data_IF_554912903375
#
_entry.id   IF_554912903375
#
_cell.length_a   1.000
_cell.length_b   1.000
_cell.length_c   1.000
_cell.angle_alpha   90.00
_cell.angle_beta   90.00
_cell.angle_gamma   90.00
#
_symmetry.space_group_name_H-M   'P 1'
#
loop_
_entity.id
_entity.type
_entity.pdbx_description
1 polymer ?
#
# COMPACT_ATOMS: atom_id res chain seq x y z
N UNK A 1 54.59 -0.42 0.51
CA UNK A 1 53.12 0.82 0.40
C UNK A 1 52.28 0.56 -0.63
N UNK A 2 51.78 -0.58 -1.64
CA UNK A 2 50.68 -0.62 -2.48
C UNK A 2 49.60 -1.33 -1.59
N UNK A 3 49.40 -1.95 -0.95
CA UNK A 3 49.09 -2.84 0.05
C UNK A 3 48.10 -1.96 1.25
N UNK A 4 48.33 -1.11 1.43
CA UNK A 4 47.60 -0.43 2.14
C UNK A 4 46.62 0.69 1.75
N UNK A 5 47.00 1.04 0.53
CA UNK A 5 45.87 1.71 -0.36
C UNK A 5 44.90 1.03 -0.92
N UNK A 6 45.15 -0.63 -1.51
CA UNK A 6 44.18 -1.17 -2.11
C UNK A 6 43.40 -1.81 -0.54
N UNK A 7 44.04 -1.89 0.35
CA UNK A 7 43.28 -2.73 2.09
C UNK A 7 41.90 -1.13 2.11
N UNK A 8 42.76 -0.06 1.96
CA UNK A 8 41.69 1.24 2.25
C UNK A 8 40.40 1.13 1.12
N UNK A 9 40.80 0.98 0.01
CA UNK A 9 39.79 0.85 -1.22
C UNK A 9 38.81 0.06 -0.95
N UNK A 10 39.39 -1.42 -0.54
CA UNK A 10 38.05 -2.30 -0.62
C UNK A 10 37.43 -2.41 1.11
N UNK A 11 38.20 -1.60 1.99
CA UNK A 11 37.45 -0.97 3.07
C UNK A 11 35.98 -0.40 2.82
N UNK A 12 36.31 1.32 2.20
CA UNK A 12 35.70 1.66 1.70
C UNK A 12 34.46 1.24 0.40
N UNK A 13 34.91 0.59 -0.16
CA UNK A 13 34.01 -0.59 -0.70
C UNK A 13 32.75 -1.52 -0.01
N UNK A 14 33.26 -2.00 1.06
CA UNK A 14 32.46 -2.93 1.46
C UNK A 14 31.67 -1.99 2.57
N UNK A 15 32.36 -1.22 3.29
CA UNK A 15 31.25 0.00 3.56
C UNK A 15 30.22 0.27 2.78
N UNK A 16 30.64 0.88 1.53
CA UNK A 16 29.05 1.44 0.91
C UNK A 16 28.30 0.13 0.45
N UNK A 17 29.02 -0.85 0.07
CA UNK A 17 27.98 -2.13 -0.17
C UNK A 17 26.65 -2.61 1.39
N UNK A 18 27.93 -2.81 2.48
CA UNK A 18 27.02 -2.70 3.69
C UNK A 18 26.03 -2.09 4.25
N UNK A 19 26.10 -0.60 3.90
CA UNK A 19 24.85 0.34 3.91
C UNK A 19 24.11 0.08 3.09
N UNK A 20 23.96 -0.06 1.96
CA UNK A 20 23.15 -0.46 1.07
C UNK A 20 22.14 -1.84 1.50
N UNK A 21 22.71 -2.72 1.68
CA UNK A 21 22.33 -4.27 2.69
C UNK A 21 21.13 -3.37 3.93
N UNK A 22 21.75 -2.87 4.58
CA UNK A 22 21.23 -2.11 5.19
C UNK A 22 19.88 -1.19 5.63
N UNK A 23 19.97 -0.80 4.25
CA UNK A 23 18.87 -0.08 3.65
C UNK A 23 17.49 -0.82 2.52
N UNK A 24 17.71 -1.88 2.52
CA UNK A 24 16.97 -2.54 1.79
C UNK A 24 15.80 -2.96 2.83
N UNK A 25 14.78 -2.61 2.48
CA UNK A 25 13.41 -3.84 3.19
C UNK A 25 13.38 -4.80 3.42
N UNK A 26 13.47 -5.42 4.47
CA UNK A 26 13.32 -6.97 4.50
C UNK A 26 12.55 -7.71 3.32
N UNK A 27 12.63 -8.53 2.85
CA UNK A 27 11.44 -8.90 2.09
C UNK A 27 10.38 -9.05 2.58
N UNK A 28 8.77 -9.29 2.40
CA UNK A 28 7.80 -9.62 2.42
C UNK A 28 7.67 -10.94 3.06
N UNK A 29 7.28 -11.34 4.05
CA UNK A 29 7.08 -12.80 4.52
C UNK A 29 5.51 -12.85 4.10
N UNK A 30 5.55 -14.13 2.97
CA UNK A 30 4.11 -14.52 2.41
C UNK A 30 3.52 -15.08 2.98
N UNK A 31 2.04 -15.57 3.02
CA UNK A 31 1.56 -16.17 3.92
C UNK A 31 0.52 -17.28 2.83
N UNK A 32 -0.59 -18.04 3.19
CA UNK A 32 -1.12 -18.79 2.95
C UNK A 32 -2.75 -18.23 2.93
N UNK A 33 -3.36 -18.59 1.97
CA UNK A 33 -5.14 -18.59 2.09
C UNK A 33 -5.57 -19.75 2.78
N UNK A 34 -6.12 -19.83 3.92
CA UNK A 34 -6.27 -21.16 4.62
C UNK A 34 -7.83 -21.62 4.71
N UNK A 35 -9.05 -20.02 4.61
CA UNK A 35 -9.89 -20.18 4.71
C UNK A 35 -10.68 -18.82 4.12
N UNK A 36 -11.97 -19.21 3.02
CA UNK A 36 -12.89 -17.66 3.22
C UNK A 36 -14.63 -18.70 4.29
N UNK A 37 -14.85 -17.49 4.35
CA UNK A 37 -15.89 -17.61 5.25
C UNK A 37 -16.73 -16.40 4.76
N UNK A 38 -17.89 -16.16 4.03
CA UNK A 38 -18.46 -14.94 3.21
C UNK A 38 -17.72 -14.58 2.69
N UNK A 39 -17.93 -12.66 2.89
CA UNK A 39 -16.36 -12.03 2.09
C UNK A 39 -15.28 -12.20 2.85
N UNK A 40 -15.11 -12.79 4.43
CA UNK A 40 -13.71 -12.51 4.97
C UNK A 40 -12.54 -14.02 4.39
N UNK A 41 -11.61 -13.47 4.03
CA UNK A 41 -10.49 -14.25 3.95
C UNK A 41 -9.95 -14.72 5.26
N UNK A 42 -9.26 -15.72 5.54
CA UNK A 42 -8.34 -16.30 6.47
C UNK A 42 -7.54 -16.93 6.38
N UNK A 43 -5.73 -15.70 6.39
CA UNK A 43 -4.28 -16.38 5.83
C UNK A 43 -3.50 -16.06 7.39
N UNK A 44 -3.05 -16.83 6.56
CA UNK A 44 -1.59 -17.79 8.24
C UNK A 44 -0.28 -17.50 7.15
N UNK A 45 0.48 -17.21 8.21
CA UNK A 45 2.24 -17.66 8.07
C UNK A 45 2.52 -15.93 7.20
N UNK A 46 1.86 -15.14 7.65
CA UNK A 46 2.14 -13.57 7.20
C UNK A 46 2.06 -12.64 8.25
N UNK A 47 2.31 -11.44 8.14
CA UNK A 47 2.41 -10.58 9.17
C UNK A 47 1.66 -9.28 8.56
N UNK A 48 0.56 -8.63 9.03
CA UNK A 48 0.36 -7.18 8.33
C UNK A 48 -0.28 -6.47 9.73
N UNK A 49 -0.03 -5.13 9.64
CA UNK A 49 -1.02 -4.38 10.52
C UNK A 49 -2.69 -4.82 10.04
N UNK A 50 -3.25 -3.83 11.25
CA UNK A 50 -4.86 -4.28 10.75
C UNK A 50 -5.05 -2.59 9.43
N UNK A 51 -5.65 -2.21 8.41
CA UNK A 51 -5.84 -1.75 7.69
C UNK A 51 -4.63 -1.44 6.24
N UNK A 52 -3.41 -2.75 6.42
CA UNK A 52 -2.88 -2.70 5.42
C UNK A 52 -2.99 -3.39 4.52
N UNK A 53 -2.93 -3.55 3.37
CA UNK A 53 -3.32 -3.78 2.20
C UNK A 53 -2.25 -5.40 1.89
N UNK A 54 -2.96 -6.55 1.31
CA UNK A 54 -2.29 -7.81 0.83
C UNK A 54 -2.71 -7.87 -0.61
N UNK A 55 -1.74 -8.88 -1.18
CA UNK A 55 -2.69 -9.50 -2.78
C UNK A 55 -2.76 -11.02 -2.06
N UNK A 56 -3.33 -11.45 -2.73
CA UNK A 56 -4.12 -12.34 -3.06
C UNK A 56 -3.62 -12.65 -4.44
N UNK A 57 -2.56 -13.86 -4.19
CA UNK A 57 -2.55 -13.94 -6.01
C UNK A 57 -2.80 -15.62 -6.22
N UNK A 58 -3.83 -15.92 -6.97
CA UNK A 58 -4.36 -16.66 -7.51
C UNK A 58 -3.40 -17.84 -8.54
N UNK A 59 -3.74 -18.98 -8.42
CA UNK A 59 -2.85 -19.82 -9.36
C UNK A 59 -3.02 -19.44 -10.93
N UNK A 60 -3.67 -18.81 -11.10
CA UNK A 60 -3.71 -18.35 -12.28
C UNK A 60 -3.37 -17.17 -12.76
N UNK A 61 -2.36 -16.41 -11.91
CA UNK A 61 -1.98 -15.11 -12.38
C UNK A 61 -2.97 -14.48 -12.00
N UNK A 62 -4.24 -14.01 -11.34
CA UNK A 62 -4.93 -13.43 -10.84
C UNK A 62 -4.87 -12.93 -9.48
N UNK A 63 -4.90 -11.23 -9.48
CA UNK A 63 -4.16 -10.71 -8.00
C UNK A 63 -5.32 -9.94 -7.50
N UNK A 64 -5.81 -10.35 -6.49
CA UNK A 64 -6.78 -9.58 -5.66
C UNK A 64 -6.30 -8.66 -4.30
N UNK A 65 -6.96 -7.79 -4.50
CA UNK A 65 -6.49 -7.25 -3.41
C UNK A 65 -7.48 -7.13 -2.22
N UNK A 66 -6.59 -7.05 -0.79
CA UNK A 66 -7.62 -7.23 -0.30
C UNK A 66 -6.88 -6.56 1.33
N UNK A 67 -7.65 -5.70 2.30
CA UNK A 67 -7.65 -4.86 3.21
C UNK A 67 -7.64 -6.11 4.59
N UNK A 68 -6.48 -5.92 5.58
CA UNK A 68 -6.34 -6.31 6.69
C UNK A 68 -7.27 -5.89 7.75
N UNK A 69 -8.05 -6.69 7.91
CA UNK A 69 -9.34 -6.02 8.90
C UNK A 69 -9.02 -6.60 10.38
N UNK A 70 -8.55 -7.83 10.70
CA UNK A 70 -8.27 -7.65 12.17
C UNK A 70 -7.83 -9.01 11.94
N UNK A 71 -6.68 -9.65 13.12
CA UNK A 71 -6.21 -10.42 13.17
C UNK A 71 -6.35 -11.57 14.42
N UNK A 72 -6.17 -12.88 14.95
CA UNK A 72 -6.01 -13.49 15.81
C UNK A 72 -5.08 -14.78 16.22
N UNK A 73 -4.31 -14.79 16.98
CA UNK A 73 -3.37 -15.54 16.92
C UNK A 73 -2.00 -15.25 16.05
N UNK A 74 -1.85 -16.39 15.04
CA UNK A 74 -0.86 -16.11 13.92
C UNK A 74 -1.90 -16.09 12.45
N UNK A 75 -3.35 -15.77 12.56
CA UNK A 75 -4.39 -15.67 11.41
C UNK A 75 -4.41 -13.96 11.35
N UNK A 76 -4.90 -14.07 9.93
CA UNK A 76 -5.06 -12.73 9.48
C UNK A 76 -6.38 -12.81 8.69
N UNK A 77 -7.53 -11.78 9.44
CA UNK A 77 -8.66 -11.98 8.20
C UNK A 77 -8.44 -10.62 7.32
N UNK A 78 -8.54 -11.56 6.13
CA UNK A 78 -8.44 -9.96 4.98
C UNK A 78 -10.01 -9.60 4.52
N UNK A 79 -10.31 -8.66 3.98
CA UNK A 79 -11.55 -8.29 3.37
C UNK A 79 -11.15 -7.92 2.12
N UNK A 80 -11.64 -8.54 1.00
CA UNK A 80 -11.11 -8.45 -0.56
C UNK A 80 -11.61 -7.14 -1.28
N UNK A 81 -11.32 -6.13 -1.59
CA UNK A 81 -11.71 -4.80 -2.46
C UNK A 81 -12.28 -5.28 -3.42
N UNK A 82 -11.94 -6.05 -4.07
CA UNK A 82 -12.40 -6.31 -5.52
C UNK A 82 -12.44 -8.08 -5.97
N UNK A 83 -12.78 -8.61 -7.49
CA UNK A 83 -13.72 -9.74 -7.17
C UNK A 83 -12.65 -10.71 -6.57
N UNK A 84 -13.65 -11.77 -6.23
CA UNK A 84 -12.94 -12.94 -5.68
C UNK A 84 -12.87 -14.22 -6.61
N UNK A 85 -13.84 -13.97 -7.92
CA UNK A 85 -14.05 -15.20 -8.65
C UNK A 85 -12.32 -15.99 -8.85
N UNK A 86 -12.55 -17.25 -9.14
CA UNK A 86 -11.26 -17.72 -9.44
C UNK A 86 -10.64 -18.27 -8.03
N UNK A 87 -10.76 -17.37 -7.25
CA UNK A 87 -9.73 -17.65 -5.91
C UNK A 87 -9.85 -19.10 -5.58
N UNK A 88 -8.82 -19.59 -5.19
CA UNK A 88 -8.66 -21.42 -5.06
C UNK A 88 -7.78 -21.38 -3.27
N UNK A 89 -8.56 -22.08 -2.65
CA UNK A 89 -7.69 -22.68 -1.25
C UNK A 89 -6.14 -22.56 -1.80
N UNK A 90 -5.37 -22.44 -0.41
CA UNK A 90 -3.79 -22.04 -0.60
C UNK A 90 -2.93 -21.42 -1.60
N UNK A 91 -4.07 -20.03 -2.12
CA UNK A 91 -3.82 -18.95 -2.63
C UNK A 91 -2.80 -18.21 -1.77
N UNK A 92 -1.44 -17.59 -2.14
CA UNK A 92 -0.66 -17.11 -1.86
C UNK A 92 -0.94 -15.48 -1.43
N UNK A 93 -0.69 -15.08 0.18
CA UNK A 93 -1.15 -13.74 0.37
C UNK A 93 0.39 -13.05 1.10
N UNK A 94 0.51 -12.23 0.06
CA UNK A 94 1.58 -10.87 0.04
C UNK A 94 1.18 -10.25 0.59
N UNK A 95 1.53 -9.37 1.74
CA UNK A 95 1.81 -8.36 2.69
C UNK A 95 2.48 -6.81 1.51
N UNK A 96 1.81 -6.31 1.42
CA UNK A 96 2.16 -4.72 1.01
C UNK A 96 2.84 -3.99 1.92
N UNK A 97 4.54 -3.42 1.49
CA UNK A 97 4.71 -3.15 2.85
C UNK A 97 4.55 -1.74 2.68
N UNK A 98 4.33 -0.83 3.15
CA UNK A 98 4.20 0.91 3.11
C UNK A 98 3.02 1.42 3.72
N UNK A 99 2.76 2.75 4.45
CA UNK A 99 1.53 3.60 4.20
C UNK A 99 0.84 3.41 3.03
N UNK A 100 -0.35 3.47 3.03
CA UNK A 100 -1.19 3.65 2.23
C UNK A 100 -1.72 4.94 1.81
N UNK A 101 -1.09 5.30 0.33
CA UNK A 101 -0.70 6.98 -0.17
C UNK A 101 -1.58 7.20 -1.23
N UNK A 102 -2.01 8.25 -1.34
CA UNK A 102 -2.72 8.49 -2.87
C UNK A 102 -1.60 9.62 -3.50
N UNK A 103 -1.64 9.36 -4.71
CA UNK A 103 -0.97 10.66 -5.47
C UNK A 103 -2.01 11.48 -5.67
N UNK A 104 -0.95 13.40 -5.66
CA UNK A 104 -1.84 13.90 -5.33
C UNK A 104 -1.13 15.51 -6.26
N UNK A 105 -1.78 16.43 -6.81
CA UNK A 105 -1.26 17.32 -7.55
C UNK A 105 -2.36 17.78 -8.36
N UNK A 106 -1.86 18.98 -9.05
CA UNK A 106 -2.74 20.25 -10.00
C UNK A 106 -3.18 19.14 -11.21
N UNK A 107 -2.55 18.12 -11.55
CA UNK A 107 -2.79 17.35 -12.63
C UNK A 107 -4.25 16.33 -12.35
N UNK A 108 -4.63 16.48 -11.51
CA UNK A 108 -5.63 15.85 -10.33
C UNK A 108 -7.19 16.49 -11.66
N UNK A 109 -6.78 18.14 -11.42
CA UNK A 109 -7.53 18.85 -11.37
C UNK A 109 -8.59 18.33 -12.64
N UNK A 110 -9.80 18.56 -13.15
CA UNK A 110 -10.48 18.03 -14.31
C UNK A 110 -10.58 16.68 -14.82
N UNK A 111 -9.53 15.44 -13.85
CA UNK A 111 -9.92 14.27 -13.75
C UNK A 111 -11.00 13.66 -13.07
N UNK A 112 -11.57 12.61 -13.42
CA UNK A 112 -12.62 11.22 -13.04
C UNK A 112 -11.41 10.33 -12.24
N UNK A 113 -11.42 9.88 -11.35
CA UNK A 113 -10.93 9.23 -10.59
C UNK A 113 -11.36 8.07 -9.94
N UNK A 114 -11.10 6.70 -9.53
CA UNK A 114 -11.89 6.03 -8.84
C UNK A 114 -11.30 5.80 -6.96
N UNK A 115 -12.17 5.04 -6.27
CA UNK A 115 -11.13 5.43 -4.83
C UNK A 115 -9.69 4.86 -4.50
N UNK A 116 -9.67 4.28 -5.77
CA UNK A 116 -7.97 3.60 -5.82
C UNK A 116 -6.69 4.81 -6.61
N UNK A 117 -7.54 5.73 -6.81
CA UNK A 117 -6.85 7.22 -7.53
C UNK A 117 -6.47 6.35 -9.28
N UNK A 118 -7.63 5.40 -9.59
CA UNK A 118 -7.36 5.20 -11.26
C UNK A 118 -7.99 6.11 -11.91
N UNK A 119 -7.53 6.70 -12.75
CA UNK A 119 -8.28 7.01 -13.72
C UNK A 119 -9.67 6.41 -14.78
N UNK A 120 -10.46 6.88 -14.43
CA UNK A 120 -11.74 6.96 -15.22
C UNK A 120 -12.14 7.18 -16.52
N UNK A 121 -11.27 8.67 -16.67
CA UNK A 121 -11.91 9.19 -17.78
C UNK A 121 -11.42 8.63 -19.13
N UNK A 122 -10.88 8.00 -19.25
CA UNK A 122 -10.27 7.56 -20.47
C UNK A 122 -8.56 8.36 -21.15
N UNK A 123 -8.53 9.41 -20.15
CA UNK A 123 -7.90 10.08 -20.36
C UNK A 123 -6.17 9.67 -20.08
N UNK A 124 -5.71 8.49 -19.90
CA UNK A 124 -4.16 8.05 -19.62
C UNK A 124 -4.20 8.08 -17.99
N UNK A 125 -3.07 7.81 -17.84
CA UNK A 125 -2.61 7.67 -16.35
C UNK A 125 -1.67 9.39 -16.48
N UNK A 126 -2.64 9.09 -14.53
CA UNK A 126 -2.19 11.13 -13.95
C UNK A 126 -0.83 10.68 -13.36
N UNK A 127 0.36 11.39 -13.93
CA UNK A 127 1.73 11.52 -12.87
C UNK A 127 1.50 12.76 -12.20
N UNK A 128 1.34 12.54 -11.44
CA UNK A 128 1.26 13.05 -9.80
C UNK A 128 3.18 13.12 -8.86
N UNK A 129 3.53 14.66 -8.88
CA UNK A 129 4.75 14.43 -8.16
C UNK A 129 4.72 13.85 -7.04
N UNK A 130 3.65 14.33 -6.14
CA UNK A 130 3.02 14.36 -4.64
C UNK A 130 2.54 12.76 -3.97
N UNK A 131 2.58 12.08 -2.74
CA UNK A 131 1.97 11.14 -2.47
C UNK A 131 1.45 11.78 -1.28
N UNK A 132 0.53 11.67 -0.51
CA UNK A 132 -0.19 11.82 0.73
C UNK A 132 -0.55 10.59 1.43
N UNK A 133 -0.75 10.50 2.76
CA UNK A 133 -0.97 9.39 3.37
C UNK A 133 -2.86 9.67 3.12
N UNK A 134 -3.84 8.51 3.22
CA UNK A 134 -4.99 8.64 2.96
C UNK A 134 -5.67 8.45 4.46
N UNK A 135 -4.76 8.06 5.46
CA UNK A 135 -5.10 8.61 6.68
C UNK A 135 -5.44 9.97 7.17
N UNK A 136 -4.72 11.06 6.48
CA UNK A 136 -4.33 12.15 6.95
C UNK A 136 -3.66 12.71 7.92
N UNK A 137 -3.16 13.64 8.20
CA UNK A 137 -2.72 14.01 9.44
C UNK A 137 -3.81 14.50 10.54
N UNK A 138 -4.26 14.25 11.51
CA UNK A 138 -5.08 15.05 12.50
C UNK A 138 -4.63 17.06 12.44
N UNK A 139 -5.45 17.88 12.62
CA UNK A 139 -5.27 18.95 12.61
C UNK A 139 -5.88 19.43 13.73
N UNK A 140 -4.74 20.21 14.59
CA UNK A 140 -5.23 20.46 16.00
C UNK A 140 -6.32 21.54 15.89
N UNK A 141 -7.61 21.16 16.51
CA UNK A 141 -8.56 21.72 16.78
C UNK A 141 -8.45 23.15 17.07
N UNK A 142 -7.62 23.72 17.73
CA UNK A 142 -7.03 25.23 18.02
C UNK A 142 -6.54 26.37 16.88
N UNK A 143 -6.10 25.48 16.33
CA UNK A 143 -5.49 26.19 14.58
C UNK A 143 -6.30 25.98 13.60
N UNK A 144 -7.66 25.01 13.41
CA UNK A 144 -8.46 25.32 12.33
C UNK A 144 -8.98 26.65 12.66
N UNK A 145 -9.48 27.08 11.10
CA UNK A 145 -9.98 28.42 10.72
C UNK A 145 -11.44 28.48 10.71
N UNK A 146 -12.20 29.15 11.13
CA UNK A 146 -13.65 28.94 11.18
C UNK A 146 -14.11 29.01 9.70
N UNK A 147 -15.25 28.24 9.07
CA UNK A 147 -15.57 27.92 7.95
C UNK A 147 -16.23 29.13 7.73
N UNK A 148 -15.79 30.05 6.72
CA UNK A 148 -16.57 30.95 6.55
C UNK A 148 -17.24 31.14 5.15
N UNK A 149 -16.55 30.40 4.28
CA UNK A 149 -16.90 30.41 2.39
C UNK A 149 -17.21 28.62 2.17
N UNK A 150 -18.39 28.72 1.68
CA UNK A 150 -19.08 27.47 0.78
C UNK A 150 -17.92 26.75 0.04
N UNK A 151 -17.76 25.49 0.19
CA UNK A 151 -16.81 24.70 -1.19
C UNK A 151 -17.58 24.12 -1.62
N UNK A 152 -17.78 24.50 -2.91
CA UNK A 152 -18.56 23.91 -3.94
C UNK A 152 -18.17 22.74 -4.43
N UNK A 153 -18.38 21.60 -4.74
CA UNK A 153 -17.57 20.47 -5.04
C UNK A 153 -18.31 19.50 -5.99
N UNK A 154 -19.58 20.12 -6.71
CA UNK A 154 -20.05 19.66 -7.61
C UNK A 154 -20.83 18.52 -7.79
N UNK A 155 -21.12 17.97 -6.64
CA UNK A 155 -22.25 17.18 -6.06
C UNK A 155 -22.90 17.34 -5.46
N UNK A 156 -24.18 17.22 -6.09
CA UNK A 156 -25.43 18.22 -5.81
C UNK A 156 -25.87 17.64 -4.23
N UNK A 157 -25.53 16.13 -3.38
CA UNK A 157 -25.83 15.64 -2.53
C UNK A 157 -24.77 15.88 -1.14
N UNK A 158 -24.08 16.64 -1.63
CA UNK A 158 -22.92 17.36 -0.94
C UNK A 158 -22.98 18.99 -0.36
N UNK A 159 -23.47 19.25 -1.39
CA UNK A 159 -23.35 21.10 -1.17
C UNK A 159 -24.86 21.11 -0.67
#
# INVERSE_FOLDING_TARGET
MPDAERNSKIASLLERHARRVEQLAPPPVEGVLTRMVGLALEASGCQAAIGDRCDVLGNDGARIEAEVVGFSGDRLYLMPTGDIHGLKPNARVVPRTGAETVAVGPQLLGRIIDGAGVALDSLGQIACDQRIRLTGMPINPLSRQPIDEPLDVGVRAIN
#
